data_IF_801136909983
#
_entry.id   IF_801136909983
#
_cell.length_a   1.000
_cell.length_b   1.000
_cell.length_c   1.000
_cell.angle_alpha   90.00
_cell.angle_beta   90.00
_cell.angle_gamma   90.00
#
_symmetry.space_group_name_H-M   'P 1'
#
loop_
_entity.id
_entity.type
_entity.pdbx_description
1 polymer ?
#
# COMPACT_ATOMS: atom_id res chain seq x y z
N UNK A 1 -37.24 -13.24 -20.86
CA UNK A 1 -37.05 -15.27 -21.29
C UNK A 1 -35.32 -15.54 -21.46
N UNK A 2 -34.82 -14.69 -20.05
CA UNK A 2 -33.55 -14.91 -19.57
C UNK A 2 -33.45 -16.31 -18.73
N UNK A 3 -33.41 -17.40 -19.35
CA UNK A 3 -32.67 -18.56 -19.04
C UNK A 3 -33.18 -19.53 -17.45
N UNK A 4 -33.83 -20.23 -18.06
CA UNK A 4 -34.17 -21.39 -16.98
C UNK A 4 -32.69 -22.41 -16.24
N UNK A 5 -31.84 -21.71 -16.84
CA UNK A 5 -30.33 -22.48 -17.10
C UNK A 5 -29.79 -21.64 -16.10
N UNK A 6 -30.06 -20.10 -15.53
CA UNK A 6 -29.61 -20.01 -14.04
C UNK A 6 -30.16 -19.96 -12.98
N UNK A 7 -31.17 -20.27 -13.06
CA UNK A 7 -32.32 -20.99 -11.86
C UNK A 7 -31.98 -21.98 -11.74
N UNK A 8 -31.77 -23.33 -12.67
CA UNK A 8 -30.89 -24.17 -12.45
C UNK A 8 -29.84 -24.56 -11.61
N UNK A 9 -29.39 -23.51 -11.90
CA UNK A 9 -27.80 -23.34 -11.18
C UNK A 9 -27.79 -22.98 -9.60
N UNK A 10 -28.69 -22.10 -9.88
CA UNK A 10 -29.04 -22.13 -8.41
C UNK A 10 -29.79 -23.11 -7.37
N UNK A 11 -30.62 -23.76 -8.01
CA UNK A 11 -31.30 -25.01 -7.29
C UNK A 11 -30.50 -26.85 -7.41
N UNK A 12 -29.32 -26.45 -7.52
CA UNK A 12 -28.18 -27.34 -7.39
C UNK A 12 -27.97 -28.26 -6.25
N UNK A 13 -28.08 -27.41 -5.10
CA UNK A 13 -28.21 -27.95 -3.33
C UNK A 13 -29.45 -27.81 -3.01
N UNK A 14 -30.47 -27.74 -3.04
CA UNK A 14 -31.89 -28.34 -3.36
C UNK A 14 -32.81 -29.35 -4.19
N UNK A 15 -33.89 -30.18 -3.28
CA UNK A 15 -34.33 -31.38 -3.80
C UNK A 15 -34.96 -31.25 -5.10
N UNK A 16 -34.72 -32.32 -6.25
CA UNK A 16 -34.87 -32.25 -7.26
C UNK A 16 -36.65 -32.05 -7.77
N UNK A 17 -37.51 -31.61 -6.47
CA UNK A 17 -38.82 -32.27 -6.78
C UNK A 17 -38.79 -30.90 -5.75
N UNK A 18 -39.30 -29.81 -5.88
CA UNK A 18 -40.00 -29.04 -5.38
C UNK A 18 -41.27 -28.81 -5.87
N UNK A 19 -42.16 -28.63 -4.71
CA UNK A 19 -43.45 -28.74 -5.19
C UNK A 19 -44.00 -27.09 -5.59
N UNK A 20 -45.02 -27.05 -6.33
CA UNK A 20 -45.72 -25.26 -7.01
C UNK A 20 -45.30 -23.88 -5.82
N UNK A 21 -46.15 -24.98 -4.44
CA UNK A 21 -45.82 -23.71 -3.14
C UNK A 21 -44.74 -23.14 -2.77
N UNK A 22 -43.82 -24.43 -3.11
CA UNK A 22 -42.50 -23.86 -2.50
C UNK A 22 -41.48 -22.74 -3.80
N UNK A 23 -41.92 -23.16 -5.05
CA UNK A 23 -41.45 -22.13 -6.14
C UNK A 23 -42.38 -20.72 -6.17
N UNK A 24 -43.69 -20.66 -5.71
CA UNK A 24 -43.85 -19.60 -5.62
C UNK A 24 -43.62 -18.82 -4.04
N UNK A 25 -43.20 -19.57 -2.83
CA UNK A 25 -42.54 -18.48 -2.37
C UNK A 25 -41.07 -18.21 -2.55
N UNK A 26 -40.61 -18.84 -2.80
CA UNK A 26 -39.14 -18.48 -3.92
C UNK A 26 -39.19 -17.00 -4.70
N UNK A 27 -40.21 -17.16 -5.60
CA UNK A 27 -40.27 -16.21 -6.46
C UNK A 27 -40.96 -14.87 -5.44
N UNK A 28 -41.99 -14.75 -4.50
CA UNK A 28 -42.22 -14.03 -3.34
C UNK A 28 -40.82 -13.25 -2.77
N UNK A 29 -40.03 -14.32 -2.22
CA UNK A 29 -38.51 -13.63 -1.69
C UNK A 29 -37.49 -12.90 -2.38
N UNK A 30 -37.61 -13.99 -3.51
CA UNK A 30 -37.23 -12.77 -4.56
C UNK A 30 -37.18 -11.35 -4.72
N UNK A 31 -38.75 -11.09 -5.12
CA UNK A 31 -39.56 -10.28 -5.26
C UNK A 31 -38.67 -9.16 -4.24
N UNK A 32 -39.09 -9.49 -3.19
CA UNK A 32 -39.02 -8.71 -1.81
C UNK A 32 -37.44 -8.02 -1.65
N UNK A 33 -36.65 -9.52 -1.62
CA UNK A 33 -35.25 -9.28 -1.52
C UNK A 33 -35.02 -8.06 -2.54
N UNK A 34 -34.96 -8.26 -3.74
CA UNK A 34 -34.91 -7.59 -4.97
C UNK A 34 -35.05 -5.87 -4.94
N UNK A 35 -36.25 -6.19 -3.99
CA UNK A 35 -37.03 -4.44 -4.13
C UNK A 35 -36.37 -3.96 -2.63
N UNK A 36 -35.44 -4.77 -1.81
CA UNK A 36 -35.15 -4.17 -0.79
C UNK A 36 -33.54 -3.85 -1.14
N UNK A 37 -33.12 -4.82 -1.91
CA UNK A 37 -31.41 -4.57 -2.61
C UNK A 37 -31.38 -4.08 -3.22
N UNK A 38 -32.18 -2.93 -3.98
CA UNK A 38 -31.90 -2.56 -5.08
C UNK A 38 -30.77 -1.97 -5.85
N UNK A 39 -29.93 -2.43 -6.74
CA UNK A 39 -28.47 -1.87 -7.06
C UNK A 39 -28.07 -0.67 -6.53
N UNK A 40 -27.16 0.04 -6.07
CA UNK A 40 -26.89 1.15 -5.68
C UNK A 40 -25.71 1.48 -7.62
N UNK A 41 -26.62 1.84 -8.27
CA UNK A 41 -25.73 2.28 -9.32
C UNK A 41 -24.96 3.36 -9.84
N UNK A 42 -23.51 3.15 -9.22
CA UNK A 42 -22.19 4.35 -9.47
C UNK A 42 -22.37 4.87 -10.61
N UNK A 43 -22.93 6.04 -10.68
CA UNK A 43 -22.71 6.70 -11.56
C UNK A 43 -21.90 7.00 -12.63
N UNK A 44 -22.00 6.33 -14.18
CA UNK A 44 -20.96 6.14 -15.45
C UNK A 44 -19.60 7.21 -15.13
N UNK A 45 -20.61 8.44 -15.05
CA UNK A 45 -19.65 9.57 -14.71
C UNK A 45 -18.12 9.28 -13.54
N UNK A 46 -18.76 8.89 -12.34
CA UNK A 46 -17.86 8.97 -11.41
C UNK A 46 -17.10 7.73 -11.39
N UNK A 47 -17.57 6.32 -11.83
CA UNK A 47 -17.00 5.10 -12.48
C UNK A 47 -15.50 5.48 -13.48
N UNK A 48 -15.73 6.58 -14.23
CA UNK A 48 -15.45 7.41 -15.47
C UNK A 48 -14.01 7.93 -14.85
N UNK A 49 -14.61 9.08 -13.70
CA UNK A 49 -13.74 9.63 -12.97
C UNK A 49 -12.55 8.71 -12.55
N UNK A 50 -13.55 7.79 -11.30
CA UNK A 50 -12.43 6.81 -10.97
C UNK A 50 -11.01 6.18 -11.37
N UNK A 51 -11.55 5.54 -13.12
CA UNK A 51 -10.65 4.98 -13.45
C UNK A 51 -9.45 5.72 -13.98
N UNK A 52 -9.47 7.07 -14.51
CA UNK A 52 -8.67 7.93 -14.71
C UNK A 52 -7.73 8.59 -13.78
N UNK A 53 -8.37 8.41 -12.89
CA UNK A 53 -7.74 9.06 -11.08
C UNK A 53 -6.81 7.55 -10.71
N UNK A 54 -7.59 6.24 -10.78
CA UNK A 54 -6.40 5.74 -10.19
C UNK A 54 -5.48 4.79 -11.29
N UNK A 55 -5.60 5.10 -12.76
CA UNK A 55 -5.46 4.84 -13.82
C UNK A 55 -3.90 5.79 -13.70
N UNK A 56 -4.13 6.85 -13.86
CA UNK A 56 -2.99 7.83 -14.00
C UNK A 56 -1.92 8.40 -12.50
N UNK A 57 -2.73 7.65 -11.48
CA UNK A 57 -1.49 7.57 -10.19
C UNK A 57 -1.38 6.24 -10.26
N UNK A 58 -1.87 5.28 -10.97
CA UNK A 58 -0.37 4.25 -11.42
C UNK A 58 0.68 4.50 -12.13
N UNK A 59 0.52 5.48 -13.55
CA UNK A 59 1.32 5.44 -14.33
C UNK A 59 2.51 6.43 -13.21
N UNK A 60 1.66 7.33 -12.87
CA UNK A 60 2.60 8.90 -12.49
C UNK A 60 3.86 7.81 -11.36
N UNK A 61 3.13 7.22 -10.62
CA UNK A 61 3.77 6.22 -9.61
C UNK A 61 5.05 5.26 -9.56
N UNK A 62 4.38 4.76 -10.95
CA UNK A 62 5.81 3.88 -11.59
C UNK A 62 6.68 3.99 -12.16
N UNK A 63 6.15 5.15 -13.37
CA UNK A 63 7.13 6.31 -13.68
C UNK A 63 8.45 7.34 -13.14
N UNK A 64 7.38 7.81 -12.02
CA UNK A 64 8.23 8.67 -11.11
C UNK A 64 9.66 7.73 -10.13
N UNK A 65 8.84 6.77 -9.57
CA UNK A 65 9.68 5.94 -9.03
C UNK A 65 10.74 4.95 -9.66
N UNK A 66 10.41 4.18 -10.84
CA UNK A 66 11.32 3.41 -11.76
C UNK A 66 12.82 5.03 -12.15
N UNK A 67 12.43 6.62 -11.89
CA UNK A 67 13.15 6.84 -12.51
C UNK A 67 14.06 7.08 -11.51
N UNK A 68 13.75 7.40 -10.05
CA UNK A 68 14.26 7.33 -9.00
C UNK A 68 15.37 6.36 -8.73
N UNK A 69 15.22 5.18 -8.60
CA UNK A 69 15.81 4.10 -8.93
C UNK A 69 16.89 4.30 -9.94
N UNK A 70 16.73 4.52 -11.00
CA UNK A 70 17.17 4.61 -12.10
C UNK A 70 18.78 5.76 -11.84
N UNK A 71 18.18 7.09 -11.24
CA UNK A 71 19.17 7.84 -11.17
C UNK A 71 20.02 7.52 -9.82
N UNK A 72 19.40 7.05 -9.05
CA UNK A 72 20.04 6.42 -7.98
C UNK A 72 21.38 5.19 -8.25
N UNK A 73 21.38 4.18 -8.84
CA UNK A 73 21.80 3.31 -9.40
C UNK A 73 23.14 4.10 -10.67
N UNK A 74 22.59 4.91 -11.28
CA UNK A 74 23.18 5.59 -12.77
C UNK A 74 24.61 6.18 -11.87
N UNK A 75 24.39 7.27 -10.89
CA UNK A 75 24.85 8.37 -10.46
C UNK A 75 26.02 8.24 -9.09
N UNK A 76 27.09 7.47 -9.21
CA UNK A 76 27.43 7.08 -8.12
C UNK A 76 27.98 8.17 -7.04
N UNK A 77 28.01 9.27 -7.60
CA UNK A 77 27.78 10.38 -6.09
C UNK A 77 26.54 10.46 -5.44
N UNK A 78 25.57 9.75 -6.28
CA UNK A 78 24.05 9.54 -5.19
C UNK A 78 23.93 8.08 -4.58
N UNK A 79 25.04 7.27 -4.87
CA UNK A 79 24.77 6.45 -3.73
C UNK A 79 25.14 5.90 -2.72
N UNK A 80 24.33 6.91 -1.45
CA UNK A 80 24.65 7.35 -0.20
C UNK A 80 23.50 6.39 0.33
N UNK A 81 24.37 6.71 1.91
CA UNK A 81 22.85 5.58 2.51
C UNK A 81 21.63 5.91 2.63
N UNK A 82 21.19 7.51 2.42
CA UNK A 82 19.91 7.83 2.40
C UNK A 82 19.14 7.67 1.22
N UNK A 83 19.68 7.60 0.08
CA UNK A 83 19.27 7.42 -1.45
C UNK A 83 19.04 5.78 -1.81
N UNK A 84 20.14 5.03 -0.98
CA UNK A 84 19.72 3.63 -0.98
C UNK A 84 18.32 3.44 -0.26
N UNK A 85 18.01 4.12 1.22
CA UNK A 85 16.80 3.95 1.49
C UNK A 85 15.37 4.53 0.55
N UNK A 86 15.67 6.05 -0.01
CA UNK A 86 15.16 6.44 -1.12
C UNK A 86 14.68 5.71 -2.24
N UNK A 87 15.79 4.98 -3.06
CA UNK A 87 15.57 3.90 -3.77
C UNK A 87 14.93 2.49 -3.24
N UNK A 88 14.73 2.32 -1.90
CA UNK A 88 14.00 1.06 -1.52
C UNK A 88 12.50 1.17 -1.03
N UNK A 89 12.46 2.52 -0.74
CA UNK A 89 11.44 2.77 -1.00
C UNK A 89 10.52 3.25 -2.07
N UNK A 90 11.11 3.83 -3.52
CA UNK A 90 10.71 3.84 -5.13
C UNK A 90 10.44 2.43 -5.29
N UNK A 91 11.07 1.23 -4.71
CA UNK A 91 10.82 0.25 -5.48
C UNK A 91 9.34 -0.66 -4.68
N UNK A 92 9.25 -0.03 -3.17
CA UNK A 92 7.89 -0.42 -2.65
C UNK A 92 7.12 0.06 -3.36
N UNK A 93 7.08 1.30 -3.74
CA UNK A 93 5.74 2.06 -4.65
C UNK A 93 5.53 1.29 -6.24
N UNK A 94 6.35 1.39 -6.67
CA UNK A 94 6.40 0.96 -7.99
C UNK A 94 5.71 -0.44 -8.17
N UNK A 95 5.91 -1.55 -7.28
CA UNK A 95 5.27 -2.52 -6.67
C UNK A 95 3.13 -2.28 -6.45
N UNK A 96 3.61 -1.02 -5.29
CA UNK A 96 1.68 -0.85 -5.40
C UNK A 96 1.38 -0.13 -6.58
N UNK A 97 1.94 0.38 -7.16
CA UNK A 97 1.62 1.07 -8.92
C UNK A 97 1.29 0.12 -10.07
N UNK A 98 2.25 -0.78 -9.92
CA UNK A 98 2.54 -2.30 -10.83
C UNK A 98 0.92 -3.03 -10.28
N UNK A 99 0.84 -3.51 -9.36
CA UNK A 99 -0.15 -5.15 -8.43
C UNK A 99 -1.05 -4.47 -7.99
N UNK A 100 -0.90 -3.12 -6.76
CA UNK A 100 -2.45 -3.08 -6.08
C UNK A 100 -3.09 -2.16 -6.35
N UNK A 101 -2.58 -1.29 -7.07
CA UNK A 101 -3.36 0.23 -7.49
C UNK A 101 -4.65 -0.60 -8.95
N UNK A 102 -4.02 -1.45 -10.24
CA UNK A 102 -5.12 -1.90 -10.80
C UNK A 102 -5.49 -3.07 -10.31
N UNK A 103 -4.95 -4.18 -9.75
CA UNK A 103 -6.08 -5.35 -9.07
C UNK A 103 -7.14 -5.00 -8.07
N UNK A 104 -6.73 -4.28 -7.45
CA UNK A 104 -7.53 -3.66 -5.60
C UNK A 104 -8.46 -2.91 -6.39
N UNK A 105 -8.55 -1.69 -7.20
CA UNK A 105 -9.56 -0.84 -8.05
C UNK A 105 -10.08 -1.79 -8.81
N UNK A 106 -9.66 -2.94 -9.60
CA UNK A 106 -10.78 -4.07 -10.50
C UNK A 106 -11.41 -4.26 -9.66
N UNK A 107 -11.10 -4.63 -8.28
CA UNK A 107 -11.92 -6.11 -7.65
C UNK A 107 -12.90 -4.99 -7.10
N UNK A 108 -12.68 -3.75 -6.14
CA UNK A 108 -13.38 -2.72 -6.01
C UNK A 108 -14.76 -2.20 -7.12
N UNK A 109 -14.38 -2.11 -8.28
CA UNK A 109 -15.43 -1.85 -9.02
C UNK A 109 -15.82 -3.00 -9.57
N UNK A 110 -15.91 -3.94 -9.54
CA UNK A 110 -16.33 -5.56 -10.41
C UNK A 110 -16.90 -5.96 -9.11
N UNK A 111 -16.95 -5.86 -7.97
CA UNK A 111 -17.69 -6.38 -6.85
C UNK A 111 -17.53 -7.81 -6.96
N UNK A 112 -16.17 -8.72 -8.01
CA UNK A 112 -16.52 -9.67 -8.00
C UNK A 112 -14.78 -9.91 -8.56
N UNK A 113 -14.59 -11.50 -7.95
CA UNK A 113 -13.07 -11.51 -8.84
C UNK A 113 -12.78 -12.47 -9.85
N UNK A 114 -12.38 -11.79 -10.88
CA UNK A 114 -12.09 -12.15 -12.55
C UNK A 114 -11.12 -12.51 -12.88
N UNK A 115 -9.92 -12.25 -11.67
CA UNK A 115 -8.43 -12.35 -12.33
C UNK A 115 -8.26 -14.05 -12.11
N UNK A 116 -7.15 -14.11 -12.18
CA UNK A 116 -6.37 -15.80 -11.63
C UNK A 116 -6.42 -16.01 -10.05
N UNK A 117 -6.94 -16.96 -9.53
CA UNK A 117 -7.05 -17.10 -7.93
C UNK A 117 -5.43 -16.89 -7.31
N UNK A 118 -4.77 -17.26 -7.54
CA UNK A 118 -3.24 -16.87 -7.11
C UNK A 118 -3.41 -15.44 -6.82
N UNK A 119 -3.80 -14.78 -7.74
CA UNK A 119 -3.98 -13.19 -7.40
C UNK A 119 -4.63 -13.05 -6.30
N UNK A 120 -5.45 -13.63 -5.65
CA UNK A 120 -6.39 -13.06 -4.65
C UNK A 120 -5.67 -13.06 -3.26
N UNK A 121 -4.54 -13.95 -3.35
CA UNK A 121 -3.54 -14.09 -2.25
C UNK A 121 -2.26 -13.20 -2.50
N UNK A 122 -1.89 -13.21 -3.81
CA UNK A 122 -0.80 -12.33 -4.12
C UNK A 122 -0.98 -10.55 -4.14
N UNK A 123 -2.37 -10.38 -4.31
CA UNK A 123 -2.60 -8.79 -4.49
C UNK A 123 -2.58 -8.19 -2.84
N UNK A 124 -3.35 -8.47 -2.30
CA UNK A 124 -3.17 -8.15 -0.75
C UNK A 124 -1.42 -8.27 0.04
N UNK A 125 -1.00 -9.28 -0.12
CA UNK A 125 0.09 -9.68 0.01
C UNK A 125 1.36 -8.63 -0.06
N UNK A 126 1.64 -8.26 -1.54
CA UNK A 126 2.16 -7.40 -2.35
C UNK A 126 1.63 -6.14 -1.48
N UNK A 127 0.91 -5.92 -1.87
CA UNK A 127 0.06 -4.49 -1.11
C UNK A 127 0.59 -4.35 0.19
N UNK A 128 0.38 -5.30 1.43
CA UNK A 128 0.82 -5.35 2.90
C UNK A 128 2.07 -5.15 2.95
N UNK A 129 3.12 -5.89 1.93
CA UNK A 129 4.77 -6.11 2.16
C UNK A 129 5.08 -4.09 1.51
N UNK A 130 4.62 -3.98 0.54
CA UNK A 130 5.10 -2.96 0.42
C UNK A 130 4.80 -1.42 0.75
N UNK A 131 3.41 -1.34 1.35
CA UNK A 131 2.73 -0.36 2.40
C UNK A 131 4.09 -0.99 3.81
N UNK A 132 4.31 -1.56 4.17
CA UNK A 132 5.56 -2.15 5.48
C UNK A 132 6.71 -1.62 5.14
N UNK A 133 7.75 -2.13 4.42
CA UNK A 133 8.28 -2.19 3.75
C UNK A 133 8.70 -0.14 3.89
N UNK A 134 7.40 0.44 2.91
CA UNK A 134 7.51 1.71 2.64
C UNK A 134 8.03 2.72 4.30
N UNK A 135 6.64 2.46 5.17
CA UNK A 135 6.95 3.00 6.50
C UNK A 135 7.93 2.79 7.33
N UNK A 136 8.39 1.32 7.41
CA UNK A 136 9.42 1.24 8.14
C UNK A 136 10.65 2.20 7.49
N UNK A 137 10.43 2.21 5.99
CA UNK A 137 11.84 2.65 5.83
C UNK A 137 11.65 4.47 5.78
N UNK A 138 10.76 4.80 5.54
CA UNK A 138 10.51 6.10 6.44
C UNK A 138 11.14 6.63 7.89
N UNK A 139 10.74 5.30 8.30
CA UNK A 139 10.85 5.77 9.97
C UNK A 139 12.43 6.06 10.17
N UNK A 140 13.03 4.82 9.39
CA UNK A 140 14.72 4.67 9.47
C UNK A 140 15.28 5.95 8.81
N UNK A 141 14.89 6.18 7.65
CA UNK A 141 15.31 7.74 6.87
C UNK A 141 14.37 8.99 8.04
N UNK A 142 13.51 9.10 8.90
CA UNK A 142 13.36 9.91 9.90
C UNK A 142 14.50 10.34 11.64
N UNK A 143 14.87 9.04 11.30
CA UNK A 143 15.73 8.83 12.96
C UNK A 143 17.36 8.71 11.87
N UNK A 144 17.58 8.67 11.08
CA UNK A 144 18.75 9.01 10.42
C UNK A 144 19.05 9.85 10.16
N UNK A 145 18.09 10.88 9.63
CA UNK A 145 17.99 12.50 9.54
C UNK A 145 18.08 13.28 11.25
N UNK A 146 17.28 12.70 11.95
CA UNK A 146 17.21 13.52 13.53
C UNK A 146 19.34 12.91 14.02
N UNK A 147 19.89 11.92 13.84
CA UNK A 147 20.86 11.85 14.14
C UNK A 147 22.09 12.59 13.53
N UNK A 148 21.90 12.51 12.38
CA UNK A 148 22.56 13.73 11.54
C UNK A 148 22.94 15.04 12.20
N UNK A 149 21.40 15.64 12.41
CA UNK A 149 20.88 16.96 12.55
C UNK A 149 21.65 17.39 13.97
N UNK A 150 21.19 16.74 14.92
CA UNK A 150 21.68 16.44 16.21
C UNK A 150 22.61 16.19 16.43
N UNK A 151 23.33 15.40 16.28
CA UNK A 151 25.33 14.98 16.55
C UNK A 151 25.95 15.16 15.17
N UNK A 152 25.89 15.83 14.81
CA UNK A 152 26.85 16.47 13.48
C UNK A 152 28.39 15.78 13.28
N UNK A 153 28.94 15.36 14.37
CA UNK A 153 30.21 14.36 15.20
C UNK A 153 29.91 13.31 15.17
N UNK A 154 28.37 12.43 15.07
CA UNK A 154 28.43 11.16 15.13
C UNK A 154 28.57 10.84 13.44
N UNK A 155 29.54 9.98 12.85
CA UNK A 155 29.26 9.15 12.02
C UNK A 155 27.86 8.75 11.23
N UNK A 156 26.98 9.15 10.51
CA UNK A 156 25.77 8.54 9.75
C UNK A 156 25.71 7.05 9.65
N UNK A 157 24.63 6.68 9.61
CA UNK A 157 24.72 4.84 8.68
C UNK A 157 26.00 4.48 7.57
N UNK A 158 27.10 3.58 8.68
CA UNK A 158 27.56 3.12 7.44
C UNK A 158 26.89 2.29 6.57
N UNK A 159 27.50 2.16 5.10
CA UNK A 159 26.67 1.25 4.18
C UNK A 159 26.20 -0.56 4.42
N UNK A 160 27.39 -1.02 5.36
CA UNK A 160 26.64 -2.39 6.24
C UNK A 160 25.54 -2.53 6.58
N UNK A 161 26.00 -1.40 7.85
CA UNK A 161 24.23 -1.21 8.78
C UNK A 161 23.07 -0.88 8.03
N UNK A 162 23.04 0.18 6.95
CA UNK A 162 21.94 0.34 6.09
C UNK A 162 21.78 -0.87 5.36
N UNK A 163 22.84 -1.91 4.97
CA UNK A 163 22.46 -3.20 4.29
C UNK A 163 21.19 -4.16 5.41
N UNK A 164 22.32 -3.79 6.98
CA UNK A 164 21.24 -4.89 7.77
C UNK A 164 20.20 -4.61 8.38
N UNK A 165 20.09 -3.33 8.12
CA UNK A 165 18.49 -2.37 8.54
C UNK A 165 17.33 -2.68 7.50
N UNK A 166 18.06 -2.75 5.84
CA UNK A 166 17.22 -3.00 5.27
C UNK A 166 16.70 -4.65 5.10
N UNK A 167 17.84 -5.08 5.46
CA UNK A 167 17.09 -6.79 5.58
C UNK A 167 16.10 -7.31 6.69
N UNK A 168 16.42 -6.64 7.75
CA UNK A 168 15.42 -6.39 8.90
C UNK A 168 14.08 -6.40 8.67
N UNK A 169 14.03 -4.55 7.82
CA UNK A 169 12.76 -4.50 7.14
C UNK A 169 12.02 -5.37 6.30
N UNK A 170 12.95 -5.99 5.08
CA UNK A 170 12.21 -6.76 4.60
C UNK A 170 11.82 -8.13 4.82
N UNK A 171 12.44 -8.64 6.22
CA UNK A 171 12.20 -9.84 6.83
C UNK A 171 10.59 -9.66 7.83
N UNK A 172 10.75 -8.56 8.44
CA UNK A 172 9.90 -7.92 9.38
C UNK A 172 8.36 -8.27 8.68
N UNK A 173 8.67 -7.15 6.98
CA UNK A 173 7.25 -6.45 6.54
C UNK A 173 6.92 -8.04 5.70
N UNK A 174 7.77 -8.76 5.21
CA UNK A 174 7.30 -10.20 4.70
C UNK A 174 6.54 -10.89 5.72
N UNK A 175 7.31 -11.16 7.05
CA UNK A 175 6.51 -12.13 8.21
C UNK A 175 5.26 -11.33 8.51
N UNK A 176 5.07 -9.87 8.52
CA UNK A 176 3.50 -9.59 8.76
C UNK A 176 2.64 -9.87 7.94
N UNK A 177 2.59 -9.79 6.99
CA UNK A 177 2.48 -9.90 5.32
C UNK A 177 2.20 -11.11 4.51
N UNK A 178 2.53 -12.28 5.71
CA UNK A 178 2.47 -13.90 5.22
C UNK A 178 0.83 -14.31 6.06
N UNK A 179 0.15 -13.87 6.39
CA UNK A 179 -1.26 -14.29 7.05
C UNK A 179 -2.21 -13.95 5.74
N UNK A 180 -1.94 -12.22 4.31
CA UNK A 180 -2.45 -12.80 3.68
C UNK A 180 -2.59 -14.11 2.43
N UNK A 181 -0.81 -14.49 2.02
CA UNK A 181 -1.17 -15.33 1.49
C UNK A 181 -2.06 -16.95 1.98
N UNK A 182 -2.04 -16.73 3.26
CA UNK A 182 -2.42 -18.33 3.86
C UNK A 182 -3.75 -18.10 4.22
N UNK A 183 -4.46 -17.33 4.24
CA UNK A 183 -6.11 -16.89 4.32
C UNK A 183 -7.27 -16.15 3.64
N UNK A 184 -6.23 -15.32 2.29
CA UNK A 184 -7.49 -15.22 1.08
C UNK A 184 -7.53 -15.75 0.62
N UNK A 185 -9.00 -16.23 -0.09
CA UNK A 185 -9.01 -16.97 -0.57
C UNK A 185 -10.46 -16.68 -1.73
N UNK A 186 -10.54 -17.29 -3.31
CA UNK A 186 -11.26 -17.48 -3.94
C UNK A 186 -12.56 -18.04 -3.43
N UNK A 187 -13.79 -17.22 -2.97
CA UNK A 187 -14.73 -18.09 -2.55
C UNK A 187 -16.13 -17.66 -3.57
N UNK A 188 -16.86 -18.34 -3.89
CA UNK A 188 -18.56 -18.32 -4.73
C UNK A 188 -19.14 -18.09 -3.69
N UNK A 189 -19.57 -16.79 -4.04
CA UNK A 189 -20.84 -15.90 -2.59
C UNK A 189 -21.90 -16.23 -3.76
N UNK A 190 -23.36 -15.72 -3.05
CA UNK A 190 -24.63 -15.69 -3.42
C UNK A 190 -24.71 -13.95 -3.78
N UNK A 191 -24.61 -13.56 -4.44
CA UNK A 191 -25.05 -11.98 -4.73
C UNK A 191 -26.60 -11.74 -4.68
N UNK A 192 -27.10 -11.29 -3.94
CA UNK A 192 -28.52 -10.89 -3.67
C UNK A 192 -29.06 -9.72 -4.62
N UNK A 193 -28.04 -8.79 -5.19
CA UNK A 193 -28.81 -7.73 -6.57
C UNK A 193 -28.94 -8.62 -7.83
N UNK A 194 -27.76 -9.53 -8.14
CA UNK A 194 -28.25 -9.84 -9.17
C UNK A 194 -28.95 -11.78 -9.58
N UNK A 195 -29.12 -12.01 -8.26
CA UNK A 195 -29.69 -13.23 -7.71
C UNK A 195 -28.51 -14.74 -8.62
N UNK A 196 -27.54 -14.27 -8.67
CA UNK A 196 -26.59 -15.20 -8.93
C UNK A 196 -24.97 -15.55 -8.41
N UNK A 197 -24.45 -16.87 -8.28
CA UNK A 197 -23.38 -16.80 -7.92
C UNK A 197 -21.96 -15.96 -8.64
N UNK A 198 -21.37 -15.63 -7.58
CA UNK A 198 -20.01 -14.40 -8.24
C UNK A 198 -18.98 -15.19 -7.46
N UNK A 199 -17.30 -15.04 -7.78
CA UNK A 199 -16.13 -15.42 -7.39
C UNK A 199 -15.85 -14.12 -6.67
N UNK A 200 -15.56 -14.07 -5.14
CA UNK A 200 -15.01 -13.20 -4.79
C UNK A 200 -14.04 -13.69 -3.69
N UNK A 201 -12.91 -12.66 -3.52
CA UNK A 201 -11.94 -12.57 -2.55
C UNK A 201 -11.63 -11.89 -1.63
N UNK A 202 -11.90 -12.81 -0.72
CA UNK A 202 -12.05 -12.16 0.94
C UNK A 202 -10.80 -13.38 1.78
N UNK A 203 -10.39 -12.91 3.46
CA UNK A 203 -10.03 -13.23 4.30
C UNK A 203 -10.60 -14.66 4.73
N UNK A 204 -10.18 -15.73 4.73
CA UNK A 204 -10.97 -16.72 5.70
C UNK A 204 -9.88 -16.50 7.54
N UNK A 205 -10.39 -16.15 7.94
CA UNK A 205 -9.34 -15.98 9.11
C UNK A 205 -9.79 -17.21 9.69
N UNK A 206 -8.68 -18.03 10.97
CA UNK A 206 -8.83 -19.49 11.29
C UNK A 206 -9.60 -19.03 12.37
N UNK A 207 -9.92 -17.96 13.01
CA UNK A 207 -10.45 -17.49 14.25
C UNK A 207 -11.16 -16.11 14.34
N UNK A 208 -12.17 -15.76 15.03
CA UNK A 208 -13.13 -14.99 15.00
C UNK A 208 -12.10 -13.26 15.85
N UNK A 209 -11.33 -14.47 16.79
CA UNK A 209 -10.09 -13.24 17.60
C UNK A 209 -9.10 -12.84 16.58
N UNK A 210 -8.81 -13.85 15.77
CA UNK A 210 -7.51 -13.19 14.72
C UNK A 210 -7.30 -12.11 13.82
N UNK A 211 -8.62 -11.69 13.04
CA UNK A 211 -8.77 -10.24 12.68
C UNK A 211 -8.99 -9.16 13.50
N UNK A 212 -9.26 -9.25 14.79
CA UNK A 212 -9.08 -8.35 15.88
C UNK A 212 -7.19 -8.24 16.19
N UNK A 213 -6.61 -9.13 16.18
CA UNK A 213 -5.48 -8.90 16.57
C UNK A 213 -4.92 -8.39 15.57
N UNK A 214 -4.69 -8.94 14.14
CA UNK A 214 -3.72 -9.00 13.10
C UNK A 214 -4.23 -7.11 12.95
N UNK A 215 -5.46 -6.67 12.96
CA UNK A 215 -5.73 -5.52 12.48
C UNK A 215 -5.01 -4.55 13.80
N UNK A 216 -4.85 -5.08 14.82
CA UNK A 216 -4.71 -3.93 15.71
C UNK A 216 -3.37 -4.10 15.82
N UNK A 217 -2.90 -5.41 15.64
CA UNK A 217 -1.15 -5.13 15.37
C UNK A 217 -0.97 -4.33 14.06
N UNK A 218 -1.26 -4.33 13.41
CA UNK A 218 -0.56 -3.53 12.02
C UNK A 218 -1.33 -2.11 12.42
N UNK A 219 -1.77 -1.58 13.00
CA UNK A 219 -2.48 -0.31 13.63
C UNK A 219 -1.32 0.44 14.31
N UNK A 220 -0.72 -0.70 15.20
CA UNK A 220 0.27 -0.25 16.15
C UNK A 220 1.65 -0.04 15.56
N UNK A 221 1.87 -1.23 14.81
CA UNK A 221 3.02 -0.91 14.23
C UNK A 221 3.11 -0.35 13.02
N UNK A 222 2.04 -0.07 12.06
CA UNK A 222 2.54 0.60 11.08
C UNK A 222 1.64 1.77 11.06
N UNK A 223 1.08 2.66 12.09
CA UNK A 223 0.50 3.35 12.23
C UNK A 223 1.00 4.65 13.28
N UNK A 224 0.63 4.11 14.61
CA UNK A 224 0.79 4.41 15.95
C UNK A 224 2.58 4.63 15.98
N UNK A 225 3.60 3.49 15.97
CA UNK A 225 4.58 3.56 16.67
C UNK A 225 5.78 4.48 15.43
N UNK A 226 5.50 4.18 14.22
CA UNK A 226 6.06 4.80 13.35
C UNK A 226 5.73 6.42 13.06
N UNK A 227 4.33 7.34 13.04
CA UNK A 227 4.57 8.07 12.85
C UNK A 227 4.25 8.62 14.64
N UNK A 228 4.82 8.20 15.15
CA UNK A 228 5.24 8.97 16.41
C UNK A 228 6.43 8.90 16.26
N UNK A 229 7.33 8.07 16.12
CA UNK A 229 8.67 8.23 15.61
C UNK A 229 9.36 9.42 14.51
N UNK A 230 8.49 9.19 13.87
CA UNK A 230 8.66 10.17 12.47
C UNK A 230 8.27 11.80 13.03
N UNK A 231 7.16 12.03 13.51
CA UNK A 231 6.52 13.09 13.85
C UNK A 231 7.67 13.42 14.95
N UNK A 232 7.81 12.99 16.03
CA UNK A 232 9.20 13.09 16.54
C UNK A 232 10.49 13.80 16.45
N UNK A 233 10.78 12.62 15.54
CA UNK A 233 12.50 13.00 14.33
C UNK A 233 12.24 14.11 13.73
N UNK A 234 11.43 14.59 13.02
CA UNK A 234 11.05 15.62 12.54
C UNK A 234 10.78 17.02 12.79
N UNK A 235 10.10 17.40 14.12
CA UNK A 235 9.82 18.04 14.97
C UNK A 235 11.00 18.73 15.42
N UNK A 236 11.73 17.83 16.30
CA UNK A 236 13.09 18.20 17.05
C UNK A 236 14.25 18.68 15.82
N UNK A 237 14.21 17.82 14.71
CA UNK A 237 14.80 18.40 12.98
C UNK A 237 14.70 20.03 12.89
N UNK A 238 13.32 20.42 12.82
CA UNK A 238 12.95 20.87 12.49
C UNK A 238 12.71 22.41 13.14
N UNK A 239 12.89 22.34 15.01
CA UNK A 239 12.64 23.13 15.71
C UNK A 239 14.77 23.15 16.26
N UNK A 240 15.45 22.65 15.90
CA UNK A 240 16.97 22.86 15.48
C UNK A 240 17.30 23.69 14.35
N UNK A 241 16.70 23.45 13.40
CA UNK A 241 17.28 24.58 12.29
C UNK A 241 16.38 25.84 12.26
N UNK A 242 15.34 25.76 12.73
CA UNK A 242 14.52 26.80 12.94
C UNK A 242 15.10 27.89 13.51
N UNK A 243 16.32 29.04 13.46
CA UNK A 243 16.98 29.58 13.98
C UNK A 243 18.51 29.20 13.70
N UNK A 244 18.90 28.26 13.43
CA UNK A 244 20.21 27.87 13.23
C UNK A 244 20.95 28.94 11.59
N UNK A 245 21.59 29.93 12.02
CA UNK A 245 22.28 29.95 10.62
C UNK A 245 22.63 29.32 9.42
N UNK A 246 21.95 29.53 8.13
CA UNK A 246 22.38 27.93 7.16
C UNK A 246 23.99 27.97 6.98
N UNK A 247 24.07 26.36 7.40
CA UNK A 247 25.69 25.95 7.45
C UNK A 247 26.86 26.54 6.06
N UNK A 248 25.65 27.12 5.19
CA UNK A 248 26.73 27.63 3.93
C UNK A 248 27.09 29.18 4.17
N UNK A 249 26.54 30.12 5.06
CA UNK A 249 26.72 31.46 5.68
C UNK A 249 28.60 31.59 6.12
N UNK A 250 28.79 30.08 7.05
CA UNK A 250 29.98 30.19 7.40
C UNK A 250 31.19 29.91 6.75
N UNK A 251 30.65 29.25 5.71
CA UNK A 251 31.76 28.45 4.30
C UNK A 251 31.94 29.72 4.01
N UNK A 252 31.02 31.14 3.39
CA UNK A 252 30.80 31.18 2.36
C UNK A 252 31.26 32.48 3.01
N UNK A 253 31.28 32.91 4.52
CA UNK A 253 32.34 34.37 5.30
C UNK A 253 33.30 33.84 5.17
N UNK A 254 34.05 32.25 5.39
CA UNK A 254 35.18 32.26 5.12
C UNK A 254 35.97 32.40 3.85
N UNK A 255 35.39 32.33 2.86
CA UNK A 255 35.86 32.02 1.33
C UNK A 255 36.08 33.14 1.25
N UNK A 256 35.10 34.11 1.58
CA UNK A 256 34.95 35.76 1.45
C UNK A 256 36.45 36.16 1.74
N UNK A 257 36.27 35.87 3.32
CA UNK A 257 37.53 36.40 3.68
C UNK A 257 38.94 36.11 3.40
N UNK A 258 39.08 34.76 2.98
CA UNK A 258 40.23 34.13 1.88
C UNK A 258 40.29 35.02 1.03
N UNK A 259 39.17 35.34 0.02
CA UNK A 259 39.33 36.06 -1.23
C UNK A 259 40.01 37.44 -0.97
N UNK A 260 39.79 38.13 0.01
CA UNK A 260 39.89 39.33 -0.01
C UNK A 260 40.91 39.33 0.87
N UNK A 261 41.85 38.59 1.71
CA UNK A 261 43.34 38.15 2.21
C UNK A 261 44.20 38.11 0.96
N UNK A 262 43.59 37.57 0.07
CA UNK A 262 44.25 37.11 -1.48
C UNK A 262 44.81 38.74 -2.42
N UNK A 263 43.76 39.17 -1.96
CA UNK A 263 44.02 40.79 -3.21
C UNK A 263 44.31 41.52 -2.51
N UNK A 264 45.00 41.36 -1.13
CA UNK A 264 45.60 42.44 -0.22
C UNK A 264 47.44 41.89 -0.54
N UNK A 265 47.60 40.80 -1.31
CA UNK A 265 49.23 40.34 -1.04
C UNK A 265 49.63 40.83 -2.74
N UNK A 266 48.45 40.76 -3.34
CA UNK A 266 48.80 40.93 -4.79
C UNK A 266 48.95 42.95 -4.94
#
# INVERSE_FOLDING_TARGET
MSDFSELKSMFSDFPENLTKEELQYLEHLRYNLSKKYEPVSVSTGILTILIILYGSISVIAVIGNVLVIFVVLYKRNMQTVTNVFIANLALADVALGLFTIPFQFHAAIMQRWVVADFMCKVAPFVKNLSVNVSILTLTVIAFDRYIAVMYPLKAGFRKQVAFIVLLVIWVLSISSSIPDLLYYKVNIIFDIEIWAKKPFCDVQWPSDAFPKFYYSYFLLLQYVVPLTIISFSYIRVAYRIWGSKAPGYEIQKRDHIRSVHKKKVS
#
